data_IF_638423600523
#
_entry.id   IF_638423600523
#
_cell.length_a   1.000
_cell.length_b   1.000
_cell.length_c   1.000
_cell.angle_alpha   90.00
_cell.angle_beta   90.00
_cell.angle_gamma   90.00
#
_symmetry.space_group_name_H-M   'P 1'
#
loop_
_entity.id
_entity.type
_entity.pdbx_description
1 polymer ?
#
# COMPACT_ATOMS: atom_id res chain seq x y z
N UNK A 1 13.33 11.06 20.00
CA UNK A 1 12.01 11.66 20.72
C UNK A 1 11.98 10.27 21.70
N UNK A 2 10.88 10.45 22.43
CA UNK A 2 10.55 9.29 23.27
C UNK A 2 9.94 8.00 21.87
N UNK A 3 10.32 6.36 22.38
CA UNK A 3 10.15 5.50 21.84
C UNK A 3 8.45 5.12 20.96
N UNK A 4 7.70 6.09 22.01
CA UNK A 4 6.47 5.72 21.64
C UNK A 4 5.91 7.16 20.57
N UNK A 5 6.57 7.68 20.61
CA UNK A 5 6.12 8.53 18.84
C UNK A 5 6.88 8.42 17.84
N UNK A 6 7.94 7.67 17.87
CA UNK A 6 8.83 6.58 16.96
C UNK A 6 7.84 5.56 16.74
N UNK A 7 7.10 4.87 16.97
CA UNK A 7 6.45 3.69 16.69
C UNK A 7 5.28 4.21 16.16
N UNK A 8 4.65 5.38 16.53
CA UNK A 8 3.48 6.45 15.91
C UNK A 8 3.87 6.93 14.71
N UNK A 9 4.94 7.19 14.30
CA UNK A 9 5.38 7.57 13.21
C UNK A 9 5.40 6.40 12.19
N UNK A 10 6.25 5.45 12.58
CA UNK A 10 6.44 4.39 11.82
C UNK A 10 4.96 3.68 11.10
N UNK A 11 4.41 3.57 11.72
CA UNK A 11 2.87 3.16 11.85
C UNK A 11 2.22 4.05 11.02
N UNK A 12 2.18 5.32 10.94
CA UNK A 12 1.93 6.20 10.10
C UNK A 12 1.91 6.02 8.12
N UNK A 13 3.77 6.18 8.78
CA UNK A 13 4.45 5.51 7.69
C UNK A 13 4.04 4.44 6.58
N UNK A 14 3.91 3.20 7.65
CA UNK A 14 3.88 2.05 7.30
C UNK A 14 2.16 1.89 6.55
N UNK A 15 1.26 2.57 7.22
CA UNK A 15 -0.11 2.04 6.75
C UNK A 15 -0.22 3.45 5.29
N UNK A 16 0.16 4.13 5.11
CA UNK A 16 0.62 4.76 4.35
C UNK A 16 1.24 3.93 2.75
N UNK A 17 2.11 3.76 3.36
CA UNK A 17 2.89 2.77 2.16
C UNK A 17 2.44 1.45 2.11
N UNK A 18 1.43 0.67 2.66
CA UNK A 18 0.69 -0.54 2.20
C UNK A 18 -0.27 -0.09 1.30
N UNK A 19 -1.20 1.60 2.05
CA UNK A 19 -2.22 1.33 1.18
C UNK A 19 -2.16 1.93 -0.37
N UNK A 20 -0.91 2.64 -0.54
CA UNK A 20 -0.22 3.15 -1.60
C UNK A 20 0.24 1.72 -2.66
N UNK A 21 0.80 0.67 -1.75
CA UNK A 21 1.26 -0.34 -3.26
C UNK A 21 0.40 -1.49 -3.35
N UNK A 22 -0.93 -1.63 -2.39
CA UNK A 22 -1.80 -2.77 -2.31
C UNK A 22 -1.17 -4.21 -1.69
N UNK A 23 -0.51 -3.80 -0.58
CA UNK A 23 0.32 -4.56 -0.25
C UNK A 23 -0.77 -5.39 0.92
N UNK A 24 -0.95 -6.85 0.35
CA UNK A 24 -1.91 -8.10 1.52
C UNK A 24 -1.66 -8.13 2.71
N UNK A 25 -0.26 -7.76 3.03
CA UNK A 25 0.19 -8.44 4.69
C UNK A 25 0.27 -6.93 5.25
N UNK A 26 -0.59 -6.45 5.28
CA UNK A 26 -0.88 -5.27 6.62
C UNK A 26 -0.33 -5.51 7.96
N UNK A 27 -0.77 -6.30 8.61
CA UNK A 27 -0.56 -6.90 10.37
C UNK A 27 1.05 -7.28 10.46
N UNK A 28 1.68 -8.03 9.59
CA UNK A 28 3.26 -8.55 9.43
C UNK A 28 4.09 -7.52 8.98
N UNK A 29 3.74 -6.34 8.08
CA UNK A 29 4.42 -5.50 7.65
C UNK A 29 4.70 -3.86 8.94
N UNK A 30 2.97 -4.08 9.40
CA UNK A 30 3.09 -3.50 11.06
C UNK A 30 3.79 -3.97 11.90
N UNK A 31 4.02 -4.73 12.15
CA UNK A 31 5.03 -5.71 13.48
C UNK A 31 6.04 -5.33 13.12
N UNK A 32 6.88 -5.18 12.02
CA UNK A 32 8.22 -5.17 11.75
C UNK A 32 8.10 -3.73 11.42
N UNK A 33 7.57 -2.57 10.84
CA UNK A 33 7.86 -1.54 11.25
C UNK A 33 7.81 -0.45 12.41
N UNK A 34 6.84 -1.26 13.07
CA UNK A 34 7.10 -0.96 14.70
C UNK A 34 8.69 -1.42 15.24
N UNK A 35 8.57 -3.07 15.12
CA UNK A 35 9.72 -3.25 15.68
C UNK A 35 10.89 -2.69 15.57
N UNK A 36 11.03 -2.00 13.77
CA UNK A 36 12.74 -1.53 13.38
C UNK A 36 12.41 -0.14 13.66
N UNK A 37 11.33 0.70 13.59
CA UNK A 37 11.20 2.01 14.46
C UNK A 37 12.08 2.05 16.18
N UNK A 38 11.99 0.93 17.01
CA UNK A 38 12.84 0.78 18.17
C UNK A 38 14.05 0.38 17.91
N UNK A 39 14.70 -0.05 16.71
CA UNK A 39 15.71 -0.74 16.38
C UNK A 39 16.86 0.09 16.85
N UNK A 40 17.25 1.24 16.61
CA UNK A 40 18.17 2.24 16.47
C UNK A 40 18.33 2.39 18.45
N UNK A 41 17.52 2.75 19.24
CA UNK A 41 17.45 3.12 20.76
C UNK A 41 18.05 1.93 21.38
N UNK A 42 17.29 0.79 21.05
CA UNK A 42 18.16 -0.79 21.13
C UNK A 42 19.50 -1.02 21.12
N UNK A 43 19.69 -0.85 19.54
CA UNK A 43 21.14 -1.26 19.86
C UNK A 43 22.22 0.38 20.36
N UNK A 44 21.64 1.11 20.66
CA UNK A 44 23.15 2.14 21.32
C UNK A 44 22.60 1.94 22.79
N UNK A 45 21.37 1.05 23.24
CA UNK A 45 21.62 0.74 24.21
C UNK A 45 22.40 -0.96 24.49
N UNK A 46 22.35 -1.41 23.82
CA UNK A 46 23.29 -2.49 23.61
C UNK A 46 25.07 -2.18 23.64
N UNK A 47 25.24 -0.93 22.19
CA UNK A 47 26.37 -1.02 22.34
C UNK A 47 27.03 0.62 23.14
N UNK A 48 26.37 0.50 24.24
CA UNK A 48 26.44 1.22 25.56
C UNK A 48 26.81 2.45 24.99
N UNK A 49 26.78 3.25 23.53
CA UNK A 49 26.73 4.58 23.61
C UNK A 49 25.62 5.04 22.56
N UNK A 50 25.05 6.18 23.62
CA UNK A 50 23.99 6.62 23.42
C UNK A 50 23.92 7.18 22.07
N UNK A 51 23.54 7.73 20.63
CA UNK A 51 23.42 8.10 19.22
C UNK A 51 24.75 7.15 18.74
N UNK A 52 25.27 6.31 18.51
CA UNK A 52 26.14 6.01 17.85
C UNK A 52 25.73 4.83 16.86
N UNK A 53 26.36 3.90 16.56
CA UNK A 53 26.09 2.64 15.40
C UNK A 53 24.39 2.62 15.09
N UNK A 54 23.55 2.60 16.22
CA UNK A 54 22.01 2.35 15.66
C UNK A 54 21.49 3.44 15.19
N UNK A 55 22.24 4.59 14.76
CA UNK A 55 21.54 5.62 14.51
C UNK A 55 22.35 5.98 13.10
N UNK A 56 22.73 5.24 12.41
CA UNK A 56 23.76 5.09 11.29
C UNK A 56 23.02 4.68 9.95
N UNK A 57 22.53 5.48 9.04
CA UNK A 57 22.16 5.27 7.50
C UNK A 57 22.42 4.10 6.68
N UNK A 58 23.59 3.73 7.51
CA UNK A 58 24.60 2.47 6.81
C UNK A 58 23.91 1.34 7.27
N UNK A 59 22.75 0.91 7.94
CA UNK A 59 21.87 0.28 8.55
C UNK A 59 20.55 -0.11 7.51
N UNK A 60 20.76 0.72 6.76
CA UNK A 60 19.57 0.93 5.21
C UNK A 60 20.06 -0.71 4.40
N UNK A 61 21.63 -0.52 4.18
CA UNK A 61 22.31 -2.06 3.58
C UNK A 61 21.68 -3.41 3.56
N UNK A 62 21.64 -3.33 5.00
CA UNK A 62 21.26 -4.76 5.55
C UNK A 62 20.31 -4.94 5.23
N UNK A 63 18.96 -4.12 5.60
CA UNK A 63 17.86 -3.94 5.05
C UNK A 63 16.93 -3.98 4.07
N UNK A 64 17.77 -3.36 3.21
CA UNK A 64 17.65 -3.90 1.64
C UNK A 64 17.98 -4.91 1.12
N UNK A 65 19.39 -5.47 1.58
CA UNK A 65 19.24 -7.41 1.23
C UNK A 65 18.19 -8.19 1.73
N UNK A 66 17.81 -7.98 2.96
CA UNK A 66 16.32 -8.59 3.53
C UNK A 66 15.46 -8.81 2.29
N UNK A 67 15.77 -7.58 1.24
CA UNK A 67 13.91 -7.27 0.54
C UNK A 67 14.76 -8.77 -1.04
N UNK A 68 16.12 -9.09 -0.61
CA UNK A 68 16.15 -10.61 -1.88
C UNK A 68 15.09 -11.95 -1.49
N UNK A 69 14.92 -11.84 0.01
CA UNK A 69 14.17 -12.66 0.37
C UNK A 69 12.55 -12.34 0.42
N UNK A 70 12.36 -11.32 0.35
CA UNK A 70 11.02 -11.09 1.25
C UNK A 70 10.89 -9.43 1.06
N UNK A 71 10.56 -8.68 -0.14
CA UNK A 71 10.88 -7.51 -0.43
C UNK A 71 9.59 -6.63 0.62
N UNK A 72 8.36 -7.45 1.24
CA UNK A 72 7.45 -6.81 2.10
C UNK A 72 8.06 -6.29 3.33
N UNK A 73 8.66 -7.32 3.97
CA UNK A 73 9.55 -7.40 5.08
C UNK A 73 10.64 -6.76 5.17
N UNK A 74 11.35 -6.49 4.14
CA UNK A 74 12.11 -5.42 3.91
C UNK A 74 11.80 -4.08 3.54
N UNK A 75 10.79 -3.74 3.07
CA UNK A 75 10.16 -2.50 2.75
C UNK A 75 9.72 -1.80 4.26
N UNK A 76 8.99 -2.57 4.97
CA UNK A 76 8.71 -2.42 6.18
C UNK A 76 9.84 -2.16 7.39
N UNK A 77 11.00 -3.23 7.23
CA UNK A 77 12.16 -2.46 8.15
C UNK A 77 12.54 -1.23 7.70
N UNK A 78 13.11 -1.09 6.53
CA UNK A 78 13.11 0.34 6.00
C UNK A 78 12.54 1.49 6.25
N UNK A 79 10.83 1.09 6.17
CA UNK A 79 10.39 2.20 6.46
C UNK A 79 10.29 2.57 8.09
N UNK A 80 10.41 1.70 9.41
CA UNK A 80 10.49 1.62 10.50
C UNK A 80 11.74 2.71 10.47
N UNK A 81 12.87 2.30 10.70
CA UNK A 81 14.01 2.89 10.74
C UNK A 81 14.23 3.81 9.99
N UNK A 82 13.67 4.63 8.70
CA UNK A 82 13.91 5.92 8.21
C UNK A 82 12.44 6.88 9.06
N UNK A 83 11.46 6.40 9.30
CA UNK A 83 10.47 7.07 9.87
C UNK A 83 11.63 7.25 11.62
N UNK A 84 12.18 6.16 12.16
CA UNK A 84 12.90 6.81 13.28
C UNK A 84 13.85 7.99 13.26
N UNK A 85 14.66 7.83 12.62
CA UNK A 85 15.69 8.98 12.01
C UNK A 85 15.13 10.28 11.84
N UNK A 86 13.83 10.26 10.74
CA UNK A 86 13.16 11.37 10.29
C UNK A 86 12.85 12.69 11.51
N UNK A 87 12.36 11.58 12.26
CA UNK A 87 11.31 12.01 14.03
C UNK A 87 12.93 12.25 14.15
N UNK A 88 13.68 11.92 15.03
CA UNK A 88 15.10 12.67 15.57
C UNK A 88 15.56 13.66 15.14
N UNK A 89 15.91 13.89 13.63
CA UNK A 89 16.10 14.91 12.92
C UNK A 89 15.64 16.37 13.19
N UNK A 90 13.89 16.07 13.52
CA UNK A 90 13.07 17.30 13.66
C UNK A 90 13.50 17.53 15.33
N UNK A 91 14.43 16.81 15.98
CA UNK A 91 14.18 17.06 17.06
C UNK A 91 15.18 18.05 17.78
N UNK A 92 15.35 18.64 19.00
CA UNK A 92 16.95 19.80 19.05
C UNK A 92 18.28 18.82 18.81
N UNK A 93 17.96 17.73 19.22
CA UNK A 93 19.79 17.08 19.43
C UNK A 93 19.86 16.66 17.92
N UNK A 94 18.81 16.24 17.00
CA UNK A 94 19.22 15.49 15.64
C UNK A 94 19.14 13.82 15.76
N UNK A 95 20.12 13.86 14.49
CA UNK A 95 20.83 11.93 14.70
C UNK A 95 21.95 12.36 13.62
N UNK A 96 23.13 11.67 13.95
CA UNK A 96 24.37 11.55 12.76
C UNK A 96 24.48 10.35 12.30
N UNK A 97 23.64 10.65 11.34
CA UNK A 97 23.41 10.29 10.18
C UNK A 97 24.59 9.25 9.36
N UNK A 98 25.74 10.30 10.01
CA UNK A 98 26.49 9.42 8.85
C UNK A 98 28.04 8.98 9.84
N UNK A 99 27.19 8.48 10.93
CA UNK A 99 28.45 7.55 12.16
C UNK A 99 28.61 6.55 11.11
N UNK A 100 29.81 5.93 11.25
CA UNK A 100 31.07 6.79 12.15
C UNK A 100 31.92 7.98 11.14
N UNK A 101 31.79 7.41 9.93
CA UNK A 101 32.45 8.72 9.34
C UNK A 101 32.16 9.90 9.33
N UNK A 102 31.61 10.47 10.22
CA UNK A 102 31.17 11.91 10.83
C UNK A 102 30.20 11.84 11.92
N UNK A 103 30.59 12.66 12.75
CA UNK A 103 29.39 12.50 14.23
C UNK A 103 29.00 13.94 14.37
N UNK A 104 28.87 14.41 13.25
CA UNK A 104 27.85 16.26 13.48
C UNK A 104 26.63 15.42 13.32
N UNK A 105 25.88 15.60 14.43
CA UNK A 105 23.86 15.74 13.95
C UNK A 105 23.38 16.50 13.01
N UNK A 106 22.66 15.98 12.35
CA UNK A 106 21.56 16.70 11.60
C UNK A 106 20.89 16.95 12.15
N UNK A 107 20.43 18.44 11.46
CA UNK A 107 19.46 18.70 12.24
C UNK A 107 18.63 19.52 11.41
N UNK A 108 16.73 19.34 11.14
CA UNK A 108 16.23 20.38 9.92
C UNK A 108 15.83 21.30 9.99
N UNK A 109 15.49 22.01 11.32
CA UNK A 109 15.14 23.14 11.95
C UNK A 109 16.25 23.59 12.23
N UNK A 110 16.08 25.20 12.78
CA UNK A 110 16.31 26.25 13.01
C UNK A 110 16.28 26.40 14.66
N UNK A 111 17.10 26.40 15.95
CA UNK A 111 16.99 26.28 17.34
C UNK A 111 16.21 26.17 17.68
N UNK A 112 14.72 27.55 17.45
CA UNK A 112 13.75 27.77 17.93
C UNK A 112 12.56 26.65 17.68
N UNK A 113 12.76 25.97 16.35
CA UNK A 113 11.29 25.36 15.84
C UNK A 113 11.83 24.00 16.27
N UNK A 114 12.71 23.50 16.22
CA UNK A 114 12.83 22.07 16.67
C UNK A 114 11.99 21.25 18.22
N UNK A 115 11.91 19.99 17.92
CA UNK A 115 11.15 19.64 18.81
C UNK A 115 11.57 19.24 20.42
N UNK A 116 11.33 19.70 21.29
CA UNK A 116 11.92 19.27 22.47
C UNK A 116 11.36 18.24 23.08
N UNK A 117 12.07 17.16 23.11
CA UNK A 117 11.96 15.80 24.05
C UNK A 117 11.44 16.10 25.38
N UNK A 118 10.55 15.75 25.73
CA UNK A 118 9.74 15.49 27.38
C UNK A 118 8.93 16.75 27.46
N UNK A 119 8.75 17.11 26.43
CA UNK A 119 7.29 18.77 26.63
C UNK A 119 6.68 18.66 25.73
N UNK A 120 5.13 19.46 25.96
CA UNK A 120 4.40 19.17 25.93
C UNK A 120 4.44 19.43 24.17
N UNK A 121 5.71 20.00 23.56
CA UNK A 121 5.48 19.91 21.65
C UNK A 121 5.73 18.30 21.34
N UNK A 122 6.50 17.60 21.90
CA UNK A 122 6.20 16.27 22.04
C UNK A 122 5.14 15.63 21.48
N UNK A 123 4.43 15.60 22.64
CA UNK A 123 2.91 15.25 23.30
C UNK A 123 2.12 16.16 22.17
N UNK A 124 2.45 16.98 21.57
CA UNK A 124 1.34 17.54 20.74
C UNK A 124 1.86 16.76 19.12
N UNK A 125 3.16 16.26 18.66
CA UNK A 125 3.25 16.00 17.91
C UNK A 125 2.83 14.65 17.74
N UNK A 126 2.95 13.61 18.68
CA UNK A 126 2.44 12.93 18.58
C UNK A 126 0.73 12.62 18.53
N UNK A 127 0.10 13.35 19.28
CA UNK A 127 -1.37 13.38 19.22
C UNK A 127 -1.69 13.69 17.91
N UNK A 128 -1.20 14.72 16.95
CA UNK A 128 -0.86 14.87 15.61
C UNK A 128 -0.77 13.71 14.30
N UNK A 129 0.61 12.73 15.06
CA UNK A 129 0.43 11.65 14.39
C UNK A 129 -0.46 11.07 14.67
N UNK A 130 -0.85 10.39 15.56
CA UNK A 130 -2.09 9.57 16.15
C UNK A 130 -3.63 9.96 15.30
N UNK A 131 -3.94 11.59 15.20
CA UNK A 131 -4.89 11.76 14.71
C UNK A 131 -4.97 11.75 12.59
N UNK A 132 -3.86 11.44 12.39
CA UNK A 132 -3.47 10.96 11.37
C UNK A 132 -3.36 9.41 11.02
N UNK A 133 -3.02 8.87 11.95
CA UNK A 133 -3.36 7.45 11.86
C UNK A 133 -4.28 6.23 11.74
N UNK A 134 -5.09 7.24 12.80
CA UNK A 134 -6.62 6.58 12.48
C UNK A 134 -6.90 6.72 11.61
N UNK A 135 -7.27 8.04 10.36
CA UNK A 135 -8.03 7.45 9.17
C UNK A 135 -7.35 7.15 8.27
N UNK A 136 -6.14 6.69 8.18
CA UNK A 136 -5.33 6.05 7.16
C UNK A 136 -5.32 4.54 7.54
N UNK A 137 -5.45 4.17 8.44
CA UNK A 137 -5.56 2.81 9.26
C UNK A 137 -7.17 2.15 9.10
N UNK A 138 -8.15 3.53 9.06
CA UNK A 138 -9.19 3.19 8.53
C UNK A 138 -9.10 3.00 7.76
N UNK A 139 -9.02 3.23 6.40
CA UNK A 139 -9.18 3.20 5.04
C UNK A 139 -8.06 2.29 4.74
N UNK A 140 -7.06 1.64 4.93
CA UNK A 140 -6.68 0.41 4.45
C UNK A 140 -7.16 -0.50 5.13
N UNK A 141 -7.77 -1.15 6.24
CA UNK A 141 -8.51 -2.30 6.48
C UNK A 141 -10.06 -1.71 5.50
N UNK A 142 -10.46 -0.82 5.46
CA UNK A 142 -11.88 -0.82 4.76
C UNK A 142 -11.63 -0.98 3.43
N UNK A 143 -10.41 -0.84 2.62
CA UNK A 143 -10.17 -1.02 1.25
C UNK A 143 -9.81 -2.43 0.62
N UNK A 144 -8.92 -2.87 1.78
CA UNK A 144 -8.30 -4.53 1.54
C UNK A 144 -9.86 -5.27 1.93
N UNK A 145 -10.51 -5.34 2.80
CA UNK A 145 -11.91 -5.87 3.23
C UNK A 145 -12.82 -5.90 2.09
N UNK A 146 -12.67 -4.98 1.44
CA UNK A 146 -14.13 -4.75 0.35
C UNK A 146 -13.55 -5.07 -1.00
N UNK A 147 -12.51 -4.44 -1.69
CA UNK A 147 -12.18 -5.11 -2.74
C UNK A 147 -12.40 -6.58 -3.32
N UNK A 148 -11.74 -7.38 -2.53
CA UNK A 148 -11.55 -8.73 -2.77
C UNK A 148 -12.94 -9.48 -2.83
N UNK A 149 -14.06 -9.16 -2.66
CA UNK A 149 -15.44 -9.69 -1.81
C UNK A 149 -15.78 -9.74 -2.86
N UNK A 150 -15.88 -8.04 -3.43
CA UNK A 150 -16.62 -8.17 -4.86
C UNK A 150 -15.73 -6.79 -5.76
N UNK A 151 -14.33 -6.99 -6.60
CA UNK A 151 -14.48 -6.13 -7.22
C UNK A 151 -15.85 -5.37 -8.01
N UNK A 152 -15.98 -4.25 -7.99
CA UNK A 152 -16.93 -3.88 -8.75
C UNK A 152 -16.03 -3.69 -9.99
N UNK A 153 -16.50 -3.86 -10.89
CA UNK A 153 -15.93 -3.79 -12.65
C UNK A 153 -15.86 -2.56 -12.68
N UNK A 154 -14.19 -2.09 -12.36
CA UNK A 154 -14.03 -0.36 -12.65
C UNK A 154 -13.41 -1.04 -13.85
N UNK A 155 -14.48 -0.33 -14.81
CA UNK A 155 -14.29 0.13 -16.22
C UNK A 155 -13.25 1.10 -16.41
N UNK A 156 -12.40 1.42 -15.73
CA UNK A 156 -11.17 2.63 -15.81
C UNK A 156 -11.21 2.33 -17.50
N UNK A 157 -12.34 2.84 -18.59
CA UNK A 157 -12.47 2.49 -19.93
C UNK A 157 -11.08 3.83 -20.27
N UNK A 158 -9.73 3.32 -20.44
CA UNK A 158 -8.95 4.05 -20.86
C UNK A 158 -8.49 3.24 -22.41
N UNK A 159 -8.64 3.88 -23.06
CA UNK A 159 -8.76 3.64 -24.52
C UNK A 159 -6.97 4.01 -24.64
N UNK A 160 -6.18 2.25 -24.45
CA UNK A 160 -5.26 2.69 -25.21
C UNK A 160 -5.45 2.06 -26.35
N UNK A 161 -4.81 2.31 -27.70
CA UNK A 161 -4.73 1.71 -28.69
C UNK A 161 -3.54 0.78 -28.39
N UNK A 162 -3.68 -0.64 -28.02
CA UNK A 162 -2.51 -1.73 -27.84
C UNK A 162 -2.55 -2.31 -29.64
N UNK A 163 -1.41 -2.22 -30.18
CA UNK A 163 -1.29 -3.18 -30.97
C UNK A 163 -0.94 -4.27 -30.68
N UNK A 164 -1.34 -5.36 -31.28
CA UNK A 164 -1.28 -6.36 -31.31
C UNK A 164 -0.49 -7.63 -30.82
N UNK A 165 0.23 -7.55 -30.01
CA UNK A 165 1.67 -8.73 -29.15
C UNK A 165 0.29 -10.25 -29.59
N UNK A 166 0.89 -10.87 -31.07
CA UNK A 166 0.25 -11.98 -30.50
C UNK A 166 0.74 -13.11 -29.39
N UNK A 167 0.84 -13.61 -28.40
CA UNK A 167 0.53 -14.68 -27.77
C UNK A 167 -0.43 -15.57 -27.40
N UNK A 168 -0.07 -16.92 -28.44
CA UNK A 168 -0.97 -17.87 -28.36
C UNK A 168 -0.87 -18.97 -27.05
N UNK A 169 -2.38 -18.42 -26.24
CA UNK A 169 -2.82 -19.24 -25.36
C UNK A 169 -4.04 -18.87 -25.00
N UNK A 170 -4.86 -19.99 -25.05
CA UNK A 170 -6.51 -20.00 -24.47
C UNK A 170 -7.50 -18.79 -25.23
N UNK A 171 -7.51 -19.58 -26.64
CA UNK A 171 -9.07 -18.88 -26.78
C UNK A 171 -10.05 -19.19 -26.16
N UNK A 172 -10.54 -18.25 -25.18
CA UNK A 172 -11.74 -18.64 -24.30
C UNK A 172 -12.73 -17.42 -25.14
N UNK A 173 -13.24 -18.02 -25.51
CA UNK A 173 -14.32 -17.64 -26.85
C UNK A 173 -15.63 -16.97 -25.52
N UNK A 174 -15.25 -15.87 -25.37
CA UNK A 174 -16.20 -15.64 -24.54
C UNK A 174 -17.64 -15.56 -24.82
N UNK A 175 -18.19 -16.28 -23.98
CA UNK A 175 -19.83 -17.20 -23.59
C UNK A 175 -20.69 -15.87 -23.26
N UNK A 176 -21.17 -15.25 -24.46
CA UNK A 176 -22.50 -13.78 -24.02
C UNK A 176 -23.21 -14.76 -24.30
N UNK A 177 -24.13 -15.12 -23.22
CA UNK A 177 -25.70 -15.39 -23.38
C UNK A 177 -26.66 -14.29 -23.50
N UNK A 178 -27.27 -14.79 -24.56
CA UNK A 178 -28.20 -13.27 -24.63
C UNK A 178 -29.79 -14.76 -24.25
N UNK A 179 -30.27 -13.83 -23.40
CA UNK A 179 -31.82 -14.27 -23.24
C UNK A 179 -32.73 -13.79 -23.87
N UNK A 180 -33.87 -13.75 -24.62
CA UNK A 180 -34.72 -13.28 -25.91
C UNK A 180 -36.05 -14.16 -25.21
N UNK A 181 -36.61 -13.42 -24.39
CA UNK A 181 -38.64 -13.54 -24.32
C UNK A 181 -39.26 -13.24 -25.09
N UNK A 182 -39.81 -14.31 -25.76
CA UNK A 182 -40.99 -13.60 -26.51
C UNK A 182 -42.40 -14.26 -26.06
N UNK A 183 -43.30 -13.58 -25.62
CA UNK A 183 -44.95 -13.50 -25.48
C UNK A 183 -45.39 -13.62 -27.12
N UNK A 184 -45.88 -14.78 -27.12
CA UNK A 184 -46.64 -14.99 -28.89
C UNK A 184 -48.01 -15.20 -28.49
N UNK A 185 -49.19 -14.58 -29.05
CA UNK A 185 -50.58 -14.93 -28.83
C UNK A 185 -50.81 -15.76 -29.31
N UNK A 186 -51.96 -16.41 -28.80
CA UNK A 186 -52.44 -17.90 -29.10
C UNK A 186 -53.08 -18.41 -30.84
N UNK A 187 -53.00 -17.20 -31.33
CA UNK A 187 -53.97 -17.87 -32.88
C UNK A 187 -53.16 -17.08 -34.40
N UNK A 188 -51.99 -17.26 -34.50
CA UNK A 188 -51.05 -16.96 -35.77
C UNK A 188 -50.08 -18.00 -35.65
N UNK A 189 -49.52 -18.47 -36.70
CA UNK A 189 -48.20 -18.50 -37.07
C UNK A 189 -47.33 -17.55 -37.55
N UNK A 190 -46.24 -17.59 -36.56
CA UNK A 190 -45.27 -16.38 -36.67
C UNK A 190 -43.54 -16.78 -36.71
N UNK A 191 -43.02 -16.48 -38.07
CA UNK A 191 -41.59 -16.60 -38.36
C UNK A 191 -41.02 -15.41 -37.40
N UNK A 192 -39.43 -15.93 -36.86
CA UNK A 192 -38.81 -15.09 -36.34
C UNK A 192 -37.24 -15.37 -36.65
N UNK A 193 -36.96 -14.64 -38.05
CA UNK A 193 -36.04 -14.59 -38.72
C UNK A 193 -34.26 -13.85 -37.63
N UNK A 194 -33.34 -14.20 -37.62
CA UNK A 194 -32.12 -13.82 -37.09
C UNK A 194 -31.44 -14.01 -37.64
N UNK A 195 -30.91 -12.56 -38.01
CA UNK A 195 -29.83 -12.19 -39.04
C UNK A 195 -28.49 -12.05 -38.02
N UNK A 196 -27.05 -12.85 -37.98
CA UNK A 196 -25.83 -12.69 -37.56
C UNK A 196 -25.07 -11.38 -38.47
N UNK A 197 -24.71 -10.25 -37.83
CA UNK A 197 -24.46 -9.03 -39.02
C UNK A 197 -23.31 -9.48 -39.96
N UNK A 198 -22.81 -10.96 -40.10
CA UNK A 198 -21.53 -11.14 -40.56
C UNK A 198 -21.33 -13.00 -41.26
N UNK A 199 -22.65 -13.96 -40.68
CA UNK A 199 -22.59 -15.05 -41.57
C UNK A 199 -24.30 -15.86 -41.49
N UNK A 200 -24.44 -16.75 -42.03
CA UNK A 200 -25.66 -17.15 -42.71
C UNK A 200 -26.94 -17.17 -41.45
N UNK A 201 -27.25 -16.63 -42.41
CA UNK A 201 -29.17 -16.61 -41.58
C UNK A 201 -29.54 -17.82 -40.96
N UNK A 202 -29.94 -17.61 -40.25
CA UNK A 202 -30.89 -18.81 -39.32
C UNK A 202 -32.18 -18.38 -39.11
N UNK A 203 -32.63 -19.38 -39.51
CA UNK A 203 -34.56 -19.37 -39.42
C UNK A 203 -35.39 -19.89 -38.04
N UNK A 204 -35.52 -19.69 -37.39
CA UNK A 204 -36.38 -20.58 -36.59
C UNK A 204 -37.87 -20.14 -36.63
N UNK A 205 -38.61 -21.43 -37.30
CA UNK A 205 -40.19 -21.79 -37.48
C UNK A 205 -40.73 -21.79 -35.86
N UNK A 206 -41.24 -21.69 -35.45
CA UNK A 206 -42.55 -21.73 -34.82
C UNK A 206 -43.86 -22.42 -35.22
N UNK A 207 -44.52 -23.33 -35.17
CA UNK A 207 -45.75 -24.32 -35.51
C UNK A 207 -46.58 -23.91 -34.52
N UNK A 208 -47.45 -23.68 -34.12
CA UNK A 208 -48.54 -23.92 -33.71
C UNK A 208 -49.42 -24.84 -34.02
N UNK A 209 -49.74 -26.02 -32.95
CA UNK A 209 -50.68 -27.08 -33.25
C UNK A 209 -51.60 -27.40 -32.44
#
# INVERSE_FOLDING_TARGET
MRFYTHIAGALLLYVTFAYLTDYSNLFFGIFFACWFSVFPDLMDKLTGKHRGYGHSIFWLVPFTLVGFLNLGIASAMIIGFISHIFLDVLTTHGCPLLYPLRTKDFVCFNKKRRIKTGTNQEKSALTFILFLVIPFLILALFTDIGYWNNPPEQSLAFASPSNAISDPLNSNAVKNNFNLNFEVDDDTNKNITVKKVDENTTTISITDV
#
